data_IF_766730793827
#
_entry.id   IF_766730793827
#
_cell.length_a   1.000
_cell.length_b   1.000
_cell.length_c   1.000
_cell.angle_alpha   90.00
_cell.angle_beta   90.00
_cell.angle_gamma   90.00
#
_symmetry.space_group_name_H-M   'P 1'
#
loop_
_entity.id
_entity.type
_entity.pdbx_description
1 polymer ?
#
# COMPACT_ATOMS: atom_id res chain seq x y z
N UNK A 1 8.72 77.05 41.19
CA UNK A 1 7.15 76.38 40.64
C UNK A 1 7.65 75.78 39.81
N UNK A 2 6.99 73.97 40.63
CA UNK A 2 7.04 72.75 40.11
C UNK A 2 6.70 72.63 38.41
N UNK A 3 7.46 71.70 37.89
CA UNK A 3 7.00 70.45 37.09
C UNK A 3 8.16 69.70 35.85
N UNK A 4 8.42 68.73 36.25
CA UNK A 4 8.05 67.12 35.72
C UNK A 4 7.58 67.84 34.07
N UNK A 5 8.14 66.86 33.23
CA UNK A 5 7.80 65.54 33.04
C UNK A 5 9.49 64.78 31.91
N UNK A 6 9.44 63.64 32.20
CA UNK A 6 9.86 62.74 31.41
C UNK A 6 10.63 62.46 29.99
N UNK A 7 11.84 61.74 30.43
CA UNK A 7 11.86 60.06 29.35
C UNK A 7 11.20 60.12 28.23
N UNK A 8 12.00 59.25 27.39
CA UNK A 8 12.86 58.33 27.44
C UNK A 8 13.62 58.77 25.89
N UNK A 9 14.81 57.59 26.08
CA UNK A 9 15.35 57.40 24.25
C UNK A 9 14.83 56.18 23.76
N UNK A 10 14.51 55.93 22.41
CA UNK A 10 14.26 54.63 21.76
C UNK A 10 15.33 54.09 20.87
N UNK A 11 16.25 53.55 21.37
CA UNK A 11 17.47 52.67 20.61
C UNK A 11 17.13 51.21 20.46
N UNK A 12 16.83 51.28 19.28
CA UNK A 12 16.48 49.64 18.59
C UNK A 12 16.91 49.38 17.36
N UNK A 13 17.67 48.55 16.78
CA UNK A 13 17.90 47.37 17.12
C UNK A 13 18.37 46.79 15.87
N UNK A 14 19.55 46.85 15.56
CA UNK A 14 19.69 45.96 13.97
C UNK A 14 20.08 44.67 14.41
N UNK A 15 19.30 43.50 14.35
CA UNK A 15 19.29 42.12 14.55
C UNK A 15 19.10 40.90 13.12
N UNK A 16 19.93 41.16 12.90
CA UNK A 16 20.42 39.78 11.41
C UNK A 16 20.18 38.73 11.78
N UNK A 17 18.69 38.14 11.47
CA UNK A 17 18.50 36.87 11.77
C UNK A 17 19.10 35.71 10.08
N UNK A 18 19.75 34.72 10.63
CA UNK A 18 20.49 34.09 9.86
C UNK A 18 19.74 33.11 9.54
N UNK A 19 18.72 33.25 8.45
CA UNK A 19 18.24 31.58 8.30
C UNK A 19 19.60 30.42 7.92
N UNK A 20 19.55 29.76 9.12
CA UNK A 20 19.93 28.42 9.04
C UNK A 20 19.39 27.61 7.88
N UNK A 21 19.83 27.42 6.53
CA UNK A 21 19.07 26.30 5.37
C UNK A 21 19.95 24.79 6.74
N UNK A 22 18.70 24.39 7.56
CA UNK A 22 18.74 23.36 7.40
C UNK A 22 18.35 22.26 6.20
N UNK A 23 19.57 21.77 5.64
CA UNK A 23 18.64 20.71 4.43
C UNK A 23 18.42 19.65 5.22
N UNK A 24 17.11 19.68 4.96
CA UNK A 24 16.02 18.19 5.62
C UNK A 24 16.92 17.25 4.22
N UNK A 25 18.20 16.36 4.86
CA UNK A 25 18.18 15.01 4.14
C UNK A 25 16.70 14.49 3.88
N UNK A 26 16.04 14.50 3.34
CA UNK A 26 14.77 13.81 2.55
C UNK A 26 15.59 12.31 2.02
N UNK A 27 15.29 11.28 2.62
CA UNK A 27 14.93 9.80 2.54
C UNK A 27 14.67 10.05 0.71
N UNK A 28 15.65 9.55 -0.17
CA UNK A 28 15.53 9.51 -0.95
C UNK A 28 14.39 8.59 -1.39
N UNK A 29 13.19 8.98 -1.92
CA UNK A 29 11.83 8.32 -2.43
C UNK A 29 12.53 8.21 -3.67
N UNK A 30 12.64 6.45 -3.80
CA UNK A 30 13.19 5.82 -5.10
C UNK A 30 12.15 6.11 -5.62
N UNK A 31 12.38 6.83 -7.00
CA UNK A 31 11.37 6.91 -8.36
C UNK A 31 10.51 5.94 -7.91
N UNK A 32 9.39 6.95 -7.93
CA UNK A 32 7.92 6.53 -7.96
C UNK A 32 7.68 6.65 -9.73
N UNK A 33 7.98 5.51 -10.24
CA UNK A 33 7.07 5.15 -11.32
C UNK A 33 5.57 5.22 -11.24
N UNK A 34 5.48 6.13 -11.45
CA UNK A 34 3.94 6.24 -11.23
C UNK A 34 3.20 4.97 -12.08
N UNK A 35 2.70 3.79 -11.68
CA UNK A 35 2.21 2.69 -12.22
C UNK A 35 0.71 2.72 -12.30
N UNK A 36 0.34 3.50 -13.00
CA UNK A 36 -1.56 2.93 -13.67
C UNK A 36 -1.96 1.90 -12.64
N UNK A 37 -2.69 1.07 -11.85
CA UNK A 37 -3.67 0.31 -10.79
C UNK A 37 -4.69 0.35 -11.48
N UNK A 38 -5.25 -0.92 -11.94
CA UNK A 38 -6.49 -1.22 -12.38
C UNK A 38 -7.06 -2.64 -11.83
N UNK A 39 -8.05 -2.11 -11.23
CA UNK A 39 -8.79 -3.48 -10.65
C UNK A 39 -9.81 -3.61 -11.06
N UNK A 40 -10.36 -4.82 -11.92
CA UNK A 40 -11.37 -5.41 -11.96
C UNK A 40 -12.37 -6.84 -10.99
N UNK A 41 -13.01 -5.89 -10.18
CA UNK A 41 -13.91 -6.81 -9.52
C UNK A 41 -14.79 -8.10 -10.14
N UNK A 42 -14.92 -9.04 -9.32
CA UNK A 42 -16.40 -9.90 -9.80
C UNK A 42 -17.03 -9.91 -9.10
N UNK A 43 -18.57 -10.90 -9.20
CA UNK A 43 -19.54 -10.73 -8.76
C UNK A 43 -19.48 -11.22 -7.09
N UNK A 44 -18.92 -12.16 -7.14
CA UNK A 44 -18.32 -12.28 -5.96
C UNK A 44 -17.40 -11.76 -4.89
N UNK A 45 -16.81 -11.35 -5.61
CA UNK A 45 -15.10 -11.04 -5.19
C UNK A 45 -14.94 -9.63 -5.24
N UNK A 46 -14.32 -8.34 -4.23
CA UNK A 46 -14.08 -7.14 -4.10
C UNK A 46 -12.24 -6.83 -4.22
N UNK A 47 -11.42 -6.33 -4.93
CA UNK A 47 -10.11 -6.13 -4.31
C UNK A 47 -10.42 -5.09 -3.48
N UNK A 48 -9.09 -5.38 -2.40
CA UNK A 48 -8.80 -4.18 -1.64
C UNK A 48 -8.12 -3.17 -1.81
N UNK A 49 -6.92 -2.79 -1.48
CA UNK A 49 -6.32 -2.09 -1.90
C UNK A 49 -4.92 -3.06 -2.61
N UNK A 50 -4.42 -2.52 -3.37
CA UNK A 50 -3.13 -3.59 -4.05
C UNK A 50 -2.02 -2.47 -4.38
N UNK A 51 -0.96 -2.34 -3.85
CA UNK A 51 0.24 -1.87 -4.51
C UNK A 51 1.50 -3.10 -5.37
N UNK A 52 2.03 -1.77 -6.13
CA UNK A 52 2.87 -2.18 -7.19
C UNK A 52 4.55 -1.81 -6.73
N UNK A 53 5.27 -2.45 -6.51
CA UNK A 53 6.34 -1.78 -5.73
C UNK A 53 7.43 -2.29 -7.15
N UNK A 54 8.47 -1.43 -8.19
CA UNK A 54 9.20 -1.51 -8.93
C UNK A 54 10.22 -2.08 -8.07
N UNK A 55 11.21 -3.22 -7.96
CA UNK A 55 12.56 -3.83 -7.55
C UNK A 55 13.36 -4.25 -8.62
N UNK A 56 14.08 -3.44 -8.78
CA UNK A 56 15.25 -3.92 -9.40
C UNK A 56 14.98 -4.12 -11.32
N UNK A 57 14.95 -5.25 -11.91
CA UNK A 57 14.39 -5.55 -13.28
C UNK A 57 12.97 -5.95 -13.13
N UNK A 58 11.85 -6.19 -12.28
CA UNK A 58 11.08 -6.22 -11.91
C UNK A 58 10.17 -6.00 -11.33
N UNK A 59 8.58 -6.29 -11.06
CA UNK A 59 7.29 -5.93 -10.32
C UNK A 59 6.89 -6.64 -9.19
N UNK A 60 6.61 -6.15 -8.01
CA UNK A 60 6.49 -6.84 -6.74
C UNK A 60 4.50 -6.42 -6.73
N UNK A 61 3.73 -7.53 -6.86
CA UNK A 61 2.33 -7.09 -6.64
C UNK A 61 1.62 -7.62 -5.50
N UNK A 62 1.55 -6.74 -4.78
CA UNK A 62 0.80 -7.03 -3.21
C UNK A 62 -0.65 -6.49 -3.85
N UNK A 63 -1.59 -7.48 -2.65
CA UNK A 63 -3.07 -6.91 -2.34
C UNK A 63 -3.52 -7.80 -1.60
N UNK A 64 -5.18 -7.23 -2.00
CA UNK A 64 -6.12 -8.54 -1.02
C UNK A 64 -7.44 -8.52 -1.57
N UNK A 65 -7.97 -9.80 -1.76
CA UNK A 65 -9.43 -9.70 -2.12
C UNK A 65 -10.14 -10.41 -1.00
N UNK A 66 -11.66 -9.75 -1.09
CA UNK A 66 -12.51 -10.14 -0.11
C UNK A 66 -13.81 -10.76 -0.83
N UNK A 67 -14.04 -11.65 -0.37
CA UNK A 67 -15.96 -12.83 -0.80
C UNK A 67 -16.64 -11.83 -0.20
N UNK A 68 -17.53 -11.51 -1.25
CA UNK A 68 -18.79 -10.98 -0.95
C UNK A 68 -19.61 -11.46 0.18
N UNK A 69 -21.18 -11.03 0.69
CA UNK A 69 -21.51 -11.34 1.54
C UNK A 69 -22.49 -12.55 0.64
N UNK A 70 -22.23 -13.48 1.22
CA UNK A 70 -24.13 -14.40 0.56
C UNK A 70 -23.01 -15.86 -0.14
N UNK A 71 -22.28 -16.00 -0.25
CA UNK A 71 -21.65 -17.39 -0.91
C UNK A 71 -20.98 -18.44 0.14
N UNK A 72 -20.43 -19.56 -0.38
CA UNK A 72 -19.88 -20.25 0.51
C UNK A 72 -18.20 -19.74 0.34
N UNK A 73 -17.36 -20.22 1.62
CA UNK A 73 -16.49 -19.05 2.11
C UNK A 73 -15.31 -19.94 1.52
N UNK A 74 -14.89 -20.33 -0.03
CA UNK A 74 -13.92 -21.16 -0.22
C UNK A 74 -12.90 -20.06 -1.03
N UNK A 75 -12.00 -20.51 -0.84
CA UNK A 75 -10.57 -19.90 -1.18
C UNK A 75 -10.99 -19.05 -2.80
N UNK A 76 -10.48 -17.48 -2.81
CA UNK A 76 -10.68 -16.85 -4.03
C UNK A 76 -10.35 -18.07 -5.51
N UNK A 77 -10.53 -18.11 -6.37
CA UNK A 77 -9.68 -18.85 -7.57
C UNK A 77 -8.39 -17.47 -7.73
N UNK A 78 -8.02 -18.23 -8.79
CA UNK A 78 -6.77 -17.54 -9.23
C UNK A 78 -6.78 -16.06 -9.33
N UNK A 79 -5.94 -15.03 -9.34
CA UNK A 79 -5.88 -13.74 -9.68
C UNK A 79 -4.83 -13.69 -10.73
N UNK A 80 -5.19 -13.40 -11.94
CA UNK A 80 -4.73 -12.92 -12.69
C UNK A 80 -4.07 -11.79 -13.26
N UNK A 81 -2.72 -11.75 -13.24
CA UNK A 81 -2.60 -9.94 -13.58
C UNK A 81 -1.71 -9.90 -14.60
N UNK A 82 -1.62 -8.78 -15.40
CA UNK A 82 -1.43 -8.56 -16.51
C UNK A 82 -0.63 -6.96 -16.48
N UNK A 83 0.40 -7.26 -17.72
CA UNK A 83 1.31 -5.29 -17.01
C UNK A 83 1.27 -5.21 -18.84
N UNK A 84 0.56 -4.15 -18.93
CA UNK A 84 0.61 -3.46 -20.17
C UNK A 84 1.54 -1.92 -20.23
N UNK A 85 2.42 -2.14 -21.73
CA UNK A 85 2.63 -0.52 -21.70
C UNK A 85 2.13 0.46 -21.88
N UNK A 86 2.65 1.61 -22.00
CA UNK A 86 1.49 2.90 -22.44
C UNK A 86 0.82 2.62 -23.63
N UNK A 87 1.38 2.05 -24.82
CA UNK A 87 0.68 2.21 -25.96
C UNK A 87 -0.33 0.70 -26.05
N UNK A 88 -0.75 0.08 -25.05
CA UNK A 88 -1.26 -1.37 -25.04
C UNK A 88 -0.80 -2.39 -25.52
N UNK A 89 0.58 -2.51 -25.25
CA UNK A 89 1.20 -3.65 -25.70
C UNK A 89 1.23 -4.72 -24.41
N UNK A 90 1.20 -6.04 -24.05
CA UNK A 90 0.84 -6.98 -22.97
C UNK A 90 2.50 -7.08 -22.87
N UNK A 91 3.22 -6.82 -21.52
CA UNK A 91 4.11 -6.94 -21.43
C UNK A 91 4.41 -8.14 -20.54
N UNK A 92 3.75 -8.54 -19.16
CA UNK A 92 3.95 -9.19 -18.58
C UNK A 92 2.74 -10.16 -18.53
N UNK A 93 2.40 -11.20 -17.97
CA UNK A 93 1.07 -12.11 -17.27
C UNK A 93 1.62 -13.25 -16.41
N UNK A 94 0.99 -13.24 -14.92
CA UNK A 94 1.01 -13.96 -13.89
C UNK A 94 -0.25 -14.62 -13.39
N UNK A 95 -0.58 -15.90 -12.98
CA UNK A 95 -1.61 -16.29 -12.32
C UNK A 95 -0.92 -16.59 -10.66
N UNK A 96 -1.75 -16.18 -9.83
CA UNK A 96 -1.18 -16.25 -8.13
C UNK A 96 -2.48 -16.33 -7.53
N UNK A 97 -2.16 -17.58 -6.43
CA UNK A 97 -3.13 -18.16 -5.98
C UNK A 97 -3.20 -17.19 -4.46
N UNK A 98 -3.95 -16.44 -3.72
CA UNK A 98 -4.38 -15.69 -2.78
C UNK A 98 -4.68 -16.49 -1.49
N UNK A 99 -3.77 -16.47 -0.67
CA UNK A 99 -3.38 -17.47 1.03
C UNK A 99 -4.66 -16.28 1.50
N UNK A 100 -5.50 -17.22 2.20
CA UNK A 100 -6.58 -16.31 3.47
C UNK A 100 -5.48 -16.46 4.30
N UNK A 101 -6.02 -14.67 4.95
CA UNK A 101 -5.60 -14.06 6.39
C UNK A 101 -6.44 -14.81 7.29
N UNK A 102 -5.67 -15.74 8.10
CA UNK A 102 -6.34 -16.18 9.19
C UNK A 102 -5.81 -15.23 10.59
N UNK A 103 -7.32 -14.60 10.91
CA UNK A 103 -7.30 -13.53 11.87
C UNK A 103 -7.41 -14.52 13.08
N UNK A 104 -6.73 -15.69 13.54
CA UNK A 104 -6.33 -16.65 14.73
C UNK A 104 -5.22 -16.76 15.23
N UNK A 105 -4.48 -15.60 15.32
CA UNK A 105 -3.52 -16.14 16.75
C UNK A 105 -3.96 -16.23 18.22
N UNK A 106 -4.90 -16.65 18.67
CA UNK A 106 -4.84 -16.89 20.26
C UNK A 106 -3.66 -16.76 20.52
N UNK A 107 -3.29 -16.37 21.84
CA UNK A 107 -1.87 -16.46 22.76
C UNK A 107 -2.10 -17.70 23.19
N UNK A 108 -1.33 -18.87 22.58
CA UNK A 108 -1.01 -20.14 24.05
C UNK A 108 -1.23 -20.02 25.40
N UNK A 109 -2.39 -20.38 25.40
CA UNK A 109 -2.89 -20.66 27.19
C UNK A 109 -2.70 -22.14 27.08
N UNK A 110 -1.66 -22.83 27.85
CA UNK A 110 -1.27 -23.98 28.73
C UNK A 110 -1.97 -24.36 29.13
N UNK A 111 -3.34 -25.09 29.14
CA UNK A 111 -4.02 -25.99 30.67
C UNK A 111 -5.40 -26.51 29.94
N UNK A 112 -5.59 -27.83 29.53
CA UNK A 112 -6.69 -28.45 29.57
C UNK A 112 -7.74 -28.65 28.29
N UNK A 113 -7.21 -29.94 27.64
CA UNK A 113 -8.29 -30.16 26.44
C UNK A 113 -9.20 -29.79 26.19
N UNK A 114 -9.87 -29.05 25.31
CA UNK A 114 -10.41 -28.85 24.50
C UNK A 114 -11.02 -28.80 23.32
N UNK A 115 -11.10 -29.82 22.34
CA UNK A 115 -10.72 -29.42 21.26
C UNK A 115 -12.20 -28.61 20.49
N UNK A 116 -11.73 -27.28 20.74
CA UNK A 116 -13.13 -26.01 20.08
C UNK A 116 -12.35 -26.00 18.89
N UNK A 117 -12.80 -27.03 17.89
CA UNK A 117 -12.56 -26.08 16.25
C UNK A 117 -13.58 -24.81 15.64
N UNK A 118 -13.09 -23.81 16.53
CA UNK A 118 -13.86 -22.59 15.67
C UNK A 118 -13.24 -21.96 14.45
N UNK A 119 -13.51 -22.78 13.69
CA UNK A 119 -12.95 -22.56 12.17
C UNK A 119 -13.86 -21.54 11.79
N UNK A 120 -13.16 -20.33 12.27
CA UNK A 120 -13.47 -19.02 11.37
C UNK A 120 -13.02 -18.93 10.36
N UNK A 121 -13.05 -18.98 8.68
CA UNK A 121 -12.89 -19.04 7.48
C UNK A 121 -12.76 -17.98 7.30
N UNK A 122 -11.55 -17.24 6.80
CA UNK A 122 -10.97 -16.19 6.19
C UNK A 122 -12.10 -15.74 5.29
N UNK A 123 -12.18 -14.25 5.36
CA UNK A 123 -12.95 -13.78 4.31
C UNK A 123 -12.30 -12.84 3.51
N UNK A 124 -11.37 -12.65 3.99
CA UNK A 124 -10.01 -11.87 3.12
C UNK A 124 -8.74 -13.03 2.76
N UNK A 125 -8.34 -12.71 1.84
CA UNK A 125 -7.16 -13.21 1.37
C UNK A 125 -6.06 -12.46 0.81
N UNK A 126 -4.84 -12.60 0.58
CA UNK A 126 -3.72 -11.84 0.19
C UNK A 126 -2.97 -12.57 -0.80
N UNK A 127 -2.26 -11.72 -1.30
CA UNK A 127 -1.56 -12.61 -2.76
C UNK A 127 -0.31 -11.25 -2.65
N UNK A 128 0.75 -11.89 -3.14
CA UNK A 128 2.16 -11.46 -3.67
C UNK A 128 2.79 -12.52 -4.19
N UNK A 129 2.78 -11.96 -5.79
CA UNK A 129 3.74 -12.18 -6.64
C UNK A 129 4.74 -11.45 -7.33
N UNK A 130 5.78 -11.93 -7.88
CA UNK A 130 6.96 -10.96 -8.55
C UNK A 130 6.46 -11.60 -10.34
N UNK A 131 6.79 -10.21 -11.21
CA UNK A 131 6.96 -10.07 -12.67
C UNK A 131 8.18 -10.04 -12.74
N UNK A 132 8.50 -10.66 -13.45
CA UNK A 132 10.23 -10.17 -14.31
C UNK A 132 10.13 -9.52 -15.60
N UNK A 133 9.41 -7.85 -15.09
CA UNK A 133 9.45 -7.15 -16.26
C UNK A 133 9.98 -5.76 -15.45
N UNK A 134 10.35 -4.89 -16.65
CA UNK A 134 10.71 -4.00 -16.40
C UNK A 134 9.66 -2.85 -17.11
N UNK A 135 8.73 -1.74 -16.36
CA UNK A 135 7.77 -1.26 -16.48
C UNK A 135 8.43 0.12 -16.74
N UNK A 136 8.20 0.46 -17.82
CA UNK A 136 8.26 1.95 -18.38
C UNK A 136 7.24 3.06 -17.31
N UNK A 137 7.69 4.51 -17.56
CA UNK A 137 6.52 5.65 -17.16
C UNK A 137 5.32 5.61 -17.83
N UNK A 138 4.23 5.52 -16.95
CA UNK A 138 2.64 5.31 -17.79
C UNK A 138 2.59 4.04 -18.26
N UNK A 139 2.95 3.07 -17.22
CA UNK A 139 2.40 1.19 -18.12
C UNK A 139 1.66 1.42 -16.76
N UNK A 140 0.39 -0.12 -17.09
CA UNK A 140 -0.59 -0.06 -16.43
C UNK A 140 -0.44 -1.76 -15.58
N UNK A 141 -1.11 -1.64 -14.57
CA UNK A 141 -0.99 -3.10 -14.14
C UNK A 141 -2.39 -3.72 -13.88
N UNK A 142 -3.44 -4.14 -14.77
CA UNK A 142 -4.36 -4.73 -14.84
C UNK A 142 -4.34 -6.19 -13.72
N UNK A 143 -5.51 -6.06 -12.55
CA UNK A 143 -5.32 -7.14 -11.82
C UNK A 143 -6.97 -7.69 -11.85
N UNK A 144 -6.91 -8.90 -12.00
CA UNK A 144 -8.35 -9.62 -12.00
C UNK A 144 -8.51 -10.84 -11.58
N UNK A 145 -10.26 -11.00 -11.09
CA UNK A 145 -10.29 -12.53 -10.47
C UNK A 145 -10.56 -13.28 -11.49
N UNK A 146 -9.90 -14.85 -11.66
CA UNK A 146 -10.36 -16.05 -12.78
C UNK A 146 -10.77 -16.80 -11.76
N UNK A 147 -12.29 -17.60 -12.00
CA UNK A 147 -12.51 -18.97 -11.59
C UNK A 147 -12.34 -19.66 -12.01
#
# INVERSE_FOLDING_TARGET
>A
MKGRHWLFPALTGFILVTLLSACSLQPEQGSHTTLEVETIDSTDYAFGPVQVIQEGKGLQVKGSITHGIGGPRDIPGAIHIEVYSQEGQLLAETDTHPMPIHRQARPAQFGLWVPVRINRQARTAQFDTWLPVEPGLGDRVHVSHRL
#
